data_IF_598917664431
#
_entry.id   IF_598917664431
#
_cell.length_a   1.000
_cell.length_b   1.000
_cell.length_c   1.000
_cell.angle_alpha   90.00
_cell.angle_beta   90.00
_cell.angle_gamma   90.00
#
_symmetry.space_group_name_H-M   'P 1'
#
loop_
_entity.id
_entity.type
_entity.pdbx_description
1 polymer ?
#
# COMPACT_ATOMS: atom_id res chain seq x y z
N UNK A 1 -34.85 18.32 7.93
CA UNK A 1 -34.48 16.98 6.96
C UNK A 1 -33.94 16.08 8.21
N UNK A 2 -34.78 14.96 8.67
CA UNK A 2 -34.92 13.88 9.48
C UNK A 2 -33.16 13.46 8.87
N UNK A 3 -32.60 13.31 10.58
CA UNK A 3 -31.31 12.47 10.66
C UNK A 3 -31.17 11.16 10.41
N UNK A 4 -31.83 10.22 9.20
CA UNK A 4 -31.22 9.24 8.92
C UNK A 4 -30.50 8.67 9.23
N UNK A 5 -30.01 8.38 10.37
CA UNK A 5 -29.32 7.43 11.09
C UNK A 5 -29.30 5.95 9.73
N UNK A 6 -27.81 6.02 9.29
CA UNK A 6 -27.69 5.08 8.48
C UNK A 6 -27.94 3.39 9.40
N UNK A 7 -29.04 2.69 8.79
CA UNK A 7 -29.58 1.68 8.49
C UNK A 7 -28.25 0.79 9.19
N UNK A 8 -28.00 0.39 10.33
CA UNK A 8 -26.89 -0.77 10.69
C UNK A 8 -27.15 -1.78 9.58
N UNK A 9 -25.77 -2.13 8.92
CA UNK A 9 -25.83 -3.57 8.01
C UNK A 9 -26.74 -4.71 8.61
N UNK A 10 -28.09 -4.78 8.32
CA UNK A 10 -28.81 -6.00 8.22
C UNK A 10 -27.85 -7.60 8.74
N UNK A 11 -28.09 -8.08 10.13
CA UNK A 11 -27.12 -9.01 10.83
C UNK A 11 -27.73 -10.30 9.43
N UNK A 12 -28.20 -10.06 8.70
CA UNK A 12 -28.47 -11.20 8.05
C UNK A 12 -28.23 -11.48 6.42
N UNK A 13 -27.42 -10.59 6.17
CA UNK A 13 -25.84 -11.46 5.05
C UNK A 13 -25.49 -12.65 6.05
N UNK A 14 -25.38 -13.56 5.92
CA UNK A 14 -25.26 -15.09 7.24
C UNK A 14 -23.89 -14.97 7.60
N UNK A 15 -23.97 -15.05 8.60
CA UNK A 15 -22.71 -14.72 9.41
C UNK A 15 -21.51 -15.26 9.34
N UNK A 16 -22.29 -16.79 8.52
CA UNK A 16 -21.41 -17.95 7.88
C UNK A 16 -20.61 -17.26 6.77
N UNK A 17 -21.42 -16.67 5.48
CA UNK A 17 -21.10 -16.20 4.50
C UNK A 17 -19.72 -15.29 4.90
N UNK A 18 -19.83 -14.44 5.80
CA UNK A 18 -19.02 -13.21 6.05
C UNK A 18 -18.09 -13.58 6.48
N UNK A 19 -17.97 -14.74 7.50
CA UNK A 19 -16.67 -15.55 8.38
C UNK A 19 -16.06 -16.33 7.15
N UNK A 20 -16.40 -17.03 6.25
CA UNK A 20 -16.14 -17.96 5.23
C UNK A 20 -15.27 -17.04 4.29
N UNK A 21 -15.79 -15.63 3.71
CA UNK A 21 -14.94 -14.51 3.28
C UNK A 21 -13.78 -14.12 4.08
N UNK A 22 -13.99 -13.96 4.98
CA UNK A 22 -13.19 -13.21 5.74
C UNK A 22 -11.82 -14.30 6.01
N UNK A 23 -12.04 -15.44 6.16
CA UNK A 23 -11.41 -16.37 6.40
C UNK A 23 -10.35 -16.46 5.31
N UNK A 24 -10.84 -16.96 4.23
CA UNK A 24 -10.82 -17.04 3.07
C UNK A 24 -9.70 -15.92 2.21
N UNK A 25 -10.34 -14.67 2.72
CA UNK A 25 -9.57 -13.19 2.18
C UNK A 25 -7.98 -12.84 3.19
N UNK A 26 -8.02 -13.60 4.11
CA UNK A 26 -6.98 -13.36 5.20
C UNK A 26 -6.01 -14.41 4.65
N UNK A 27 -6.26 -15.37 3.88
CA UNK A 27 -5.30 -16.64 3.95
C UNK A 27 -4.82 -16.35 2.22
N UNK A 28 -5.70 -15.77 1.18
CA UNK A 28 -5.47 -15.81 -0.17
C UNK A 28 -4.85 -14.80 -1.23
N UNK A 29 -3.65 -15.21 -1.55
CA UNK A 29 -2.72 -14.06 -1.74
C UNK A 29 -3.17 -13.39 -2.88
N UNK A 30 -3.70 -14.48 -3.95
CA UNK A 30 -4.29 -13.95 -5.05
C UNK A 30 -5.11 -12.67 -4.66
N UNK A 31 -6.03 -12.42 -4.14
CA UNK A 31 -6.87 -11.15 -3.21
C UNK A 31 -6.07 -9.81 -3.13
N UNK A 32 -4.70 -10.00 -2.40
CA UNK A 32 -3.62 -9.05 -1.92
C UNK A 32 -3.00 -8.67 -3.10
N UNK A 33 -2.91 -9.31 -4.42
CA UNK A 33 -1.97 -9.42 -5.48
C UNK A 33 -2.93 -8.36 -6.28
N UNK A 34 -4.16 -9.11 -6.24
CA UNK A 34 -5.14 -7.97 -7.28
C UNK A 34 -5.67 -6.49 -6.88
N UNK A 35 -5.72 -6.52 -5.73
CA UNK A 35 -5.86 -5.28 -4.55
C UNK A 35 -4.53 -3.93 -4.62
N UNK A 36 -3.51 -4.64 -4.64
CA UNK A 36 -2.18 -4.02 -5.21
C UNK A 36 -1.85 -3.83 -6.58
N UNK A 37 -2.14 -4.51 -7.31
CA UNK A 37 -2.33 -4.34 -8.75
C UNK A 37 -3.29 -2.89 -9.08
N UNK A 38 -4.22 -3.34 -8.49
CA UNK A 38 -5.20 -1.93 -8.74
C UNK A 38 -4.52 -0.67 -8.27
N UNK A 39 -4.21 -0.58 -7.27
CA UNK A 39 -3.53 0.61 -6.50
C UNK A 39 -2.35 1.25 -7.35
N UNK A 40 -1.30 0.45 -7.98
CA UNK A 40 -0.35 0.60 -8.80
C UNK A 40 -0.58 1.28 -9.93
N UNK A 41 -1.51 0.64 -10.43
CA UNK A 41 -2.14 1.39 -11.91
C UNK A 41 -2.87 2.37 -11.52
N UNK A 42 -3.52 2.57 -10.34
CA UNK A 42 -4.08 4.33 -9.98
C UNK A 42 -2.85 4.95 -9.91
N UNK A 43 -2.02 4.96 -8.59
CA UNK A 43 -0.93 5.69 -8.69
C UNK A 43 0.28 6.01 -9.61
N UNK A 44 -0.01 5.08 -10.85
CA UNK A 44 1.10 4.97 -12.31
C UNK A 44 0.10 6.51 -12.78
N UNK A 45 -0.83 6.11 -12.91
CA UNK A 45 -1.91 7.27 -13.78
C UNK A 45 -1.70 8.45 -13.36
N UNK A 46 -1.90 8.36 -11.97
CA UNK A 46 -1.89 9.93 -10.94
C UNK A 46 -0.12 10.45 -11.17
N UNK A 47 1.08 9.55 -11.18
CA UNK A 47 2.69 10.21 -10.77
C UNK A 47 2.69 10.42 -12.77
N UNK A 48 1.78 9.68 -13.74
CA UNK A 48 2.03 10.20 -14.87
C UNK A 48 1.53 11.59 -15.00
N UNK A 49 0.15 11.66 -14.64
CA UNK A 49 0.22 13.33 -14.40
C UNK A 49 0.78 14.64 -13.73
N UNK A 50 1.17 14.14 -12.66
CA UNK A 50 1.76 14.64 -11.68
C UNK A 50 3.39 15.25 -12.56
N UNK A 51 3.82 14.23 -13.49
CA UNK A 51 4.75 14.95 -14.50
C UNK A 51 4.61 15.68 -15.29
N UNK A 52 3.45 15.58 -15.97
CA UNK A 52 2.85 16.27 -16.92
C UNK A 52 2.91 17.62 -16.44
N UNK A 53 2.08 17.62 -15.02
CA UNK A 53 2.09 19.24 -14.88
C UNK A 53 3.20 19.80 -14.10
N UNK A 54 4.34 18.89 -13.53
CA UNK A 54 4.91 19.64 -13.39
C UNK A 54 6.05 20.33 -14.50
N UNK A 55 6.10 20.01 -15.39
CA UNK A 55 6.64 20.02 -16.57
C UNK A 55 5.93 21.77 -16.98
N UNK A 56 4.44 21.15 -17.36
CA UNK A 56 3.71 22.89 -17.50
C UNK A 56 3.99 23.79 -16.62
N UNK A 57 4.02 23.99 -15.40
CA UNK A 57 4.31 24.31 -14.25
C UNK A 57 5.89 25.24 -14.89
N UNK A 58 6.38 24.55 -14.63
CA UNK A 58 7.82 24.91 -14.83
C UNK A 58 8.13 25.42 -16.79
N UNK A 59 7.44 25.28 -17.78
CA UNK A 59 7.10 26.20 -18.93
C UNK A 59 6.41 27.49 -18.66
N UNK A 60 5.33 27.55 -17.09
CA UNK A 60 4.80 28.56 -17.31
C UNK A 60 3.49 28.84 -17.58
N UNK A 61 3.06 27.02 -18.28
CA UNK A 61 1.65 27.21 -19.26
C UNK A 61 0.22 26.92 -18.20
N UNK A 62 0.70 26.39 -16.95
CA UNK A 62 0.18 26.32 -15.63
C UNK A 62 0.40 27.25 -14.50
N UNK A 63 -0.76 27.67 -14.02
CA UNK A 63 -0.14 29.52 -12.49
C UNK A 63 -0.35 28.44 -11.65
N UNK A 64 -1.06 27.83 -11.09
CA UNK A 64 -1.71 27.03 -9.89
C UNK A 64 -0.93 25.56 -9.92
N UNK A 65 -0.62 25.36 -8.32
CA UNK A 65 -0.08 23.71 -8.09
C UNK A 65 -0.59 22.54 -8.02
N UNK A 66 -1.07 21.75 -9.37
CA UNK A 66 -1.58 20.52 -8.92
C UNK A 66 -1.41 19.52 -8.56
N UNK A 67 -0.53 19.55 -7.53
CA UNK A 67 0.29 17.91 -7.25
C UNK A 67 -0.42 17.35 -6.94
N UNK A 68 -0.44 16.14 -7.34
CA UNK A 68 -1.32 15.24 -7.06
C UNK A 68 -0.13 14.00 -6.82
N UNK A 69 1.15 14.43 -6.36
CA UNK A 69 2.18 13.69 -6.66
C UNK A 69 2.35 12.24 -5.15
N UNK A 70 1.26 12.72 -4.10
CA UNK A 70 1.59 12.85 -2.38
C UNK A 70 0.27 11.77 -2.58
N UNK A 71 -0.37 11.61 -3.18
CA UNK A 71 -1.50 10.52 -3.62
C UNK A 71 -1.50 9.96 -4.08
N UNK A 72 -0.31 9.93 -5.05
CA UNK A 72 0.21 8.69 -5.63
C UNK A 72 0.96 8.30 -4.99
N UNK A 73 2.04 8.30 -4.47
CA UNK A 73 2.95 7.73 -3.16
C UNK A 73 2.01 7.04 -2.12
N UNK A 74 0.56 7.48 -1.67
CA UNK A 74 0.24 7.36 -1.01
C UNK A 74 -0.48 5.99 -1.40
N UNK A 75 -0.98 5.66 -2.41
CA UNK A 75 -1.49 4.69 -3.19
C UNK A 75 -0.57 3.72 -3.33
N UNK A 76 0.97 3.77 -3.80
CA UNK A 76 1.96 2.77 -3.75
C UNK A 76 2.12 2.42 -2.43
N UNK A 77 2.52 3.09 -1.36
CA UNK A 77 2.39 2.35 -0.19
C UNK A 77 1.60 1.61 0.28
N UNK A 78 0.26 1.64 -0.05
CA UNK A 78 -0.50 0.58 0.27
C UNK A 78 -0.70 -0.30 -0.81
N UNK A 79 -0.08 0.05 -1.89
CA UNK A 79 0.44 -1.34 -2.84
C UNK A 79 1.06 -2.42 -2.23
N UNK A 80 2.39 -1.72 -1.95
CA UNK A 80 3.65 -2.32 -1.17
C UNK A 80 3.03 -3.01 0.19
N UNK A 81 2.27 -2.69 0.55
CA UNK A 81 1.71 -3.38 1.88
C UNK A 81 0.87 -4.59 1.63
N UNK A 82 0.05 -4.72 0.58
CA UNK A 82 -0.84 -5.45 0.16
C UNK A 82 0.01 -6.63 -0.49
N UNK A 83 1.39 -6.37 -1.85
CA UNK A 83 2.22 -7.37 -1.85
C UNK A 83 2.75 -8.06 -1.14
N UNK A 84 3.29 -7.36 0.14
CA UNK A 84 4.51 -8.42 1.59
C UNK A 84 3.35 -8.72 1.97
N UNK A 85 2.11 -8.30 2.31
CA UNK A 85 0.98 -9.32 2.95
C UNK A 85 0.76 -10.16 2.18
N UNK A 86 0.35 -10.21 0.84
CA UNK A 86 -0.02 -11.35 -0.23
C UNK A 86 1.53 -12.67 -0.15
N UNK A 87 2.87 -12.19 -0.15
CA UNK A 87 3.75 -12.99 0.44
C UNK A 87 3.50 -14.11 1.69
N UNK A 88 3.30 -13.44 2.30
CA UNK A 88 3.18 -13.69 3.68
C UNK A 88 1.92 -14.83 3.87
N UNK A 89 0.58 -13.68 3.45
CA UNK A 89 -0.29 -15.00 3.19
C UNK A 89 -0.10 -16.17 2.34
N UNK A 90 1.08 -16.25 1.36
CA UNK A 90 1.30 -17.58 0.47
C UNK A 90 2.09 -18.54 1.72
N UNK A 91 2.60 -17.83 3.00
CA UNK A 91 3.51 -18.49 3.32
C UNK A 91 2.76 -19.06 4.68
N UNK A 92 1.28 -19.07 4.56
CA UNK A 92 0.91 -19.14 5.78
C UNK A 92 1.05 -18.04 7.21
N UNK A 93 1.31 -17.23 7.00
CA UNK A 93 1.80 -16.06 7.94
C UNK A 93 0.11 -15.13 8.10
N UNK A 94 -0.30 -14.91 7.12
CA UNK A 94 -1.38 -13.79 7.33
C UNK A 94 -2.40 -14.80 8.64
N UNK A 95 -2.72 -15.70 9.01
CA UNK A 95 -3.68 -15.80 10.37
C UNK A 95 -2.70 -16.33 11.28
N UNK A 96 -3.67 -16.40 12.42
CA UNK A 96 -3.55 -16.57 13.80
C UNK A 96 -3.83 -18.08 14.17
N UNK A 97 -3.42 -18.96 14.91
CA UNK A 97 -4.21 -20.05 15.15
C UNK A 97 -5.93 -20.07 15.55
N UNK A 98 -6.12 -19.03 15.41
CA UNK A 98 -8.11 -18.88 16.13
C UNK A 98 -8.35 -18.17 14.56
N UNK A 99 -8.02 -18.57 13.22
CA UNK A 99 -7.70 -18.44 11.96
C UNK A 99 -8.79 -16.85 11.71
N UNK A 100 -7.56 -15.97 12.53
CA UNK A 100 -8.13 -14.34 12.38
C UNK A 100 -6.65 -13.72 11.79
N UNK A 101 -6.90 -12.84 10.68
CA UNK A 101 -6.05 -11.85 10.12
C UNK A 101 -4.84 -11.23 11.56
N UNK A 102 -3.72 -11.92 11.13
CA UNK A 102 -2.32 -11.61 12.14
C UNK A 102 -1.18 -10.14 11.55
N UNK A 103 -1.36 -9.57 10.21
CA UNK A 103 -0.49 -8.47 9.72
C UNK A 103 -1.40 -7.20 9.84
N UNK A 104 -1.79 -6.98 11.30
CA UNK A 104 -1.94 -5.77 11.51
C UNK A 104 -1.05 -4.95 11.59
N UNK A 105 0.38 -5.30 11.34
CA UNK A 105 0.96 -3.49 11.16
C UNK A 105 0.78 -3.04 9.79
N UNK A 106 1.12 -1.49 9.98
CA UNK A 106 1.19 -0.96 9.08
C UNK A 106 2.81 -0.68 8.53
N UNK A 107 3.78 -1.01 9.39
CA UNK A 107 5.02 -0.85 9.45
C UNK A 107 5.40 -1.58 8.37
N UNK A 108 5.56 -0.57 7.32
CA UNK A 108 6.30 -1.76 5.99
C UNK A 108 7.79 -2.00 6.42
N UNK A 109 8.66 -1.13 7.04
CA UNK A 109 10.26 -2.25 7.11
C UNK A 109 10.06 -3.43 7.74
N UNK A 110 8.99 -3.56 8.69
CA UNK A 110 8.83 -4.71 9.39
C UNK A 110 8.06 -5.88 8.57
N UNK A 111 7.33 -5.08 8.10
CA UNK A 111 6.57 -6.27 6.93
C UNK A 111 7.79 -6.79 6.30
N UNK A 112 8.33 -6.09 4.99
CA UNK A 112 9.53 -6.74 4.23
C UNK A 112 10.75 -7.52 5.49
N UNK A 113 11.31 -7.09 6.49
CA UNK A 113 11.67 -7.95 6.95
C UNK A 113 11.00 -9.76 7.69
N UNK A 114 9.92 -9.53 8.15
CA UNK A 114 9.07 -11.03 7.98
C UNK A 114 8.49 -11.54 6.53
N UNK A 115 8.85 -10.87 5.38
CA UNK A 115 8.83 -11.49 4.63
C UNK A 115 10.36 -12.46 3.90
N UNK A 116 11.03 -11.70 4.74
CA UNK A 116 12.70 -11.92 4.77
C UNK A 116 13.35 -11.60 3.60
N UNK A 117 13.05 -10.43 2.91
CA UNK A 117 13.39 -9.17 2.20
C UNK A 117 14.55 -8.24 3.25
N UNK A 118 15.82 -8.27 2.12
CA UNK A 118 17.06 -7.74 2.58
C UNK A 118 16.83 -6.27 2.35
N UNK A 119 17.02 -5.32 3.28
CA UNK A 119 16.68 -4.15 3.09
C UNK A 119 17.98 -3.22 3.38
N UNK A 120 18.86 -2.27 2.52
CA UNK A 120 19.52 -1.48 2.56
C UNK A 120 18.75 -0.30 3.34
N UNK A 121 20.03 0.37 3.60
CA UNK A 121 19.60 2.02 4.35
C UNK A 121 18.56 2.81 3.09
N UNK A 122 18.95 3.14 2.10
CA UNK A 122 18.45 3.61 1.01
C UNK A 122 16.82 2.91 0.95
N UNK A 123 16.68 1.93 1.17
CA UNK A 123 15.42 0.92 0.74
C UNK A 123 14.57 1.12 2.23
N UNK A 124 15.14 1.21 3.34
CA UNK A 124 14.68 2.12 4.54
C UNK A 124 13.83 3.16 4.68
N UNK A 125 14.80 4.25 4.29
CA UNK A 125 14.57 5.13 4.15
C UNK A 125 13.31 5.38 3.25
N UNK A 126 12.81 4.63 2.29
CA UNK A 126 12.23 4.81 1.04
C UNK A 126 10.32 4.31 1.69
N UNK A 127 10.83 3.05 2.64
CA UNK A 127 9.71 2.80 3.18
C UNK A 127 9.41 3.44 4.18
N UNK A 128 9.74 3.82 5.31
CA UNK A 128 9.51 4.93 6.07
C UNK A 128 8.61 6.42 5.81
N UNK A 129 9.54 6.87 4.67
CA UNK A 129 9.02 8.06 3.63
C UNK A 129 7.62 7.63 3.53
N UNK A 130 7.58 6.28 2.52
CA UNK A 130 6.05 5.80 2.05
C UNK A 130 4.52 5.68 3.39
N UNK A 131 5.29 5.45 4.21
CA UNK A 131 4.75 5.28 5.76
C UNK A 131 3.93 6.48 5.80
N UNK A 132 4.55 7.79 6.05
CA UNK A 132 4.37 9.13 6.09
C UNK A 132 3.47 9.30 4.96
N UNK A 133 3.42 8.64 4.10
CA UNK A 133 2.13 8.88 2.83
C UNK A 133 0.94 8.24 3.22
N UNK A 134 0.94 7.04 3.61
CA UNK A 134 0.09 6.68 4.07
C UNK A 134 -0.28 6.99 5.40
N UNK A 135 -0.22 7.77 6.28
CA UNK A 135 -0.41 8.04 7.62
C UNK A 135 -0.80 9.43 7.26
N UNK A 136 -0.87 10.19 6.71
CA UNK A 136 -1.53 11.43 6.49
C UNK A 136 -0.67 12.18 5.37
N UNK A 137 0.47 12.26 4.58
CA UNK A 137 0.90 13.15 3.62
C UNK A 137 0.54 12.84 2.63
N UNK A 138 -0.40 11.90 2.04
CA UNK A 138 -1.29 11.41 1.19
C UNK A 138 -2.48 12.37 1.54
N UNK A 139 -3.10 12.61 2.45
CA UNK A 139 -4.70 12.75 2.59
C UNK A 139 -4.86 13.96 3.58
N UNK A 140 -3.76 14.75 4.01
CA UNK A 140 -3.95 16.01 4.89
C UNK A 140 -2.89 16.41 4.68
N UNK A 141 -3.22 17.78 4.23
CA UNK A 141 -2.26 19.22 4.23
C UNK A 141 -1.40 19.17 5.56
N UNK A 142 -1.92 18.46 7.03
CA UNK A 142 -0.87 18.77 7.84
C UNK A 142 -0.84 17.30 8.79
N UNK A 143 0.24 16.91 9.97
CA UNK A 143 0.06 15.86 10.43
C UNK A 143 -0.47 16.11 11.74
N UNK A 144 -1.32 15.85 12.72
CA UNK A 144 -1.24 15.67 14.01
C UNK A 144 -0.51 16.60 15.06
N UNK A 145 0.98 16.16 14.81
CA UNK A 145 2.11 17.02 15.56
C UNK A 145 3.11 17.48 14.67
N UNK A 146 3.40 18.61 15.05
CA UNK A 146 4.55 19.30 14.61
C UNK A 146 5.98 18.49 14.08
N UNK A 147 5.99 17.26 15.24
CA UNK A 147 6.81 16.58 14.93
C UNK A 147 7.08 15.92 13.89
N UNK A 148 6.07 15.40 13.26
CA UNK A 148 6.05 14.77 12.10
C UNK A 148 6.60 15.62 10.57
N UNK A 149 6.79 16.81 10.98
CA UNK A 149 6.99 17.82 9.68
C UNK A 149 8.81 17.65 10.20
N UNK A 150 9.42 17.59 10.97
CA UNK A 150 10.79 17.98 10.90
C UNK A 150 11.75 17.15 10.24
N UNK A 151 12.55 17.76 9.65
CA UNK A 151 14.05 17.24 8.56
C UNK A 151 13.84 15.86 9.43
N UNK A 152 14.24 14.77 8.67
CA UNK A 152 15.25 13.59 9.13
C UNK A 152 16.55 13.48 8.21
N UNK A 153 17.50 13.07 8.69
CA UNK A 153 18.79 13.12 8.07
C UNK A 153 18.56 11.50 7.64
N UNK A 154 19.28 12.08 6.05
CA UNK A 154 19.24 10.20 5.28
C UNK A 154 20.89 9.90 5.54
N UNK A 155 20.77 8.94 4.68
CA UNK A 155 21.96 7.85 4.76
C UNK A 155 23.84 8.75 4.07
N UNK A 156 22.81 9.51 2.88
CA UNK A 156 23.96 10.41 2.38
C UNK A 156 24.26 11.84 3.27
N UNK A 157 23.60 11.75 4.26
CA UNK A 157 23.69 13.11 5.34
C UNK A 157 22.92 14.22 5.03
N UNK A 158 22.29 14.29 3.97
CA UNK A 158 21.20 15.69 3.34
C UNK A 158 20.03 15.29 4.85
N UNK A 159 19.25 16.32 4.67
CA UNK A 159 17.88 16.41 5.77
C UNK A 159 16.86 16.49 4.55
N UNK A 160 16.02 16.20 4.66
CA UNK A 160 14.64 16.42 4.00
C UNK A 160 13.67 15.87 5.05
N UNK A 161 12.40 16.61 4.69
CA UNK A 161 10.97 16.13 5.45
C UNK A 161 10.60 15.10 4.51
N UNK A 162 9.89 14.46 5.03
CA UNK A 162 9.70 12.73 4.38
C UNK A 162 8.52 12.95 3.53
N UNK A 163 8.00 14.30 4.22
CA UNK A 163 6.30 14.33 3.29
C UNK A 163 6.40 15.46 1.82
N UNK A 164 7.77 15.52 1.64
CA UNK A 164 7.85 16.58 -0.09
C UNK A 164 7.61 15.17 -0.69
N UNK A 165 7.20 15.70 -1.88
CA UNK A 165 7.09 14.83 -3.11
C UNK A 165 8.58 15.12 -4.42
N UNK A 166 9.18 13.67 -4.28
CA UNK A 166 10.34 13.89 -5.53
C UNK A 166 10.00 13.12 -6.85
N UNK A 167 10.03 13.81 -8.02
CA UNK A 167 10.09 12.98 -9.08
C UNK A 167 11.43 11.93 -9.30
N UNK A 168 12.11 11.61 -8.00
CA UNK A 168 12.98 9.97 -8.19
C UNK A 168 12.00 9.24 -7.58
N UNK A 169 11.08 9.31 -6.37
CA UNK A 169 10.20 8.58 -5.96
C UNK A 169 9.70 7.16 -6.21
N UNK A 170 8.91 7.36 -7.73
CA UNK A 170 8.71 6.16 -8.28
C UNK A 170 9.48 5.39 -8.69
N UNK A 171 10.63 5.88 -9.25
CA UNK A 171 11.50 4.84 -9.54
C UNK A 171 12.07 3.67 -8.20
N UNK A 172 12.27 4.58 -7.37
CA UNK A 172 12.82 3.81 -5.87
C UNK A 172 11.57 2.79 -5.67
N UNK A 173 10.46 3.31 -5.79
CA UNK A 173 8.89 2.74 -5.35
C UNK A 173 8.86 1.53 -6.34
N UNK A 174 9.16 1.78 -7.41
CA UNK A 174 8.81 0.29 -8.27
C UNK A 174 10.46 -0.24 -8.48
N UNK A 175 11.44 -0.26 -8.43
CA UNK A 175 12.16 -1.45 -7.55
C UNK A 175 12.17 -1.88 -6.23
N UNK A 176 11.34 -1.47 -5.56
CA UNK A 176 10.96 -2.19 -4.03
C UNK A 176 9.70 -3.10 -4.30
N UNK A 177 8.79 -2.17 -5.31
CA UNK A 177 7.66 -3.28 -6.17
C UNK A 177 7.74 -4.51 -6.77
N UNK A 178 9.24 -4.48 -7.44
CA UNK A 178 9.81 -5.69 -8.62
C UNK A 178 10.40 -6.26 -7.52
N UNK A 179 11.35 -5.89 -6.58
CA UNK A 179 12.05 -7.11 -5.77
C UNK A 179 11.14 -7.71 -4.43
N UNK A 180 9.93 -7.37 -3.93
CA UNK A 180 8.83 -8.04 -3.60
C UNK A 180 8.00 -8.94 -4.78
N UNK A 181 7.49 -8.93 -5.81
CA UNK A 181 7.06 -9.34 -6.83
C UNK A 181 8.12 -11.31 -6.63
N UNK A 182 9.53 -10.62 -7.25
CA UNK A 182 10.38 -12.02 -7.21
C UNK A 182 10.68 -13.16 -5.45
N UNK A 183 9.68 -12.66 -4.62
CA UNK A 183 8.97 -13.39 -3.76
C UNK A 183 8.07 -13.97 -3.62
N UNK A 184 7.20 -13.34 -4.33
CA UNK A 184 5.76 -14.37 -4.67
C UNK A 184 5.41 -15.19 -5.73
N UNK A 185 4.38 -15.75 -5.26
CA UNK A 185 3.69 -16.59 -6.12
C UNK A 185 3.56 -16.01 -7.87
N UNK A 186 3.31 -16.56 -9.00
CA UNK A 186 3.07 -15.73 -9.68
C UNK A 186 1.61 -15.45 -9.55
N UNK A 187 0.76 -15.01 -10.36
CA UNK A 187 -0.44 -14.64 -10.58
C UNK A 187 -1.55 -15.82 -11.08
N UNK A 188 -0.62 -16.48 -11.79
CA UNK A 188 -1.11 -17.52 -12.38
C UNK A 188 -1.00 -19.03 -11.08
N UNK A 189 -0.24 -19.59 -10.43
CA UNK A 189 -0.19 -19.71 -9.29
C UNK A 189 -0.94 -19.65 -8.21
N UNK A 190 -1.10 -18.13 -8.08
CA UNK A 190 -2.05 -17.52 -6.71
C UNK A 190 -3.33 -17.85 -7.24
N UNK A 191 -3.69 -17.15 -8.61
CA UNK A 191 -5.16 -17.41 -8.92
C UNK A 191 -5.22 -19.58 -9.19
N UNK A 192 -4.59 -20.37 -9.31
CA UNK A 192 -5.17 -21.51 -9.71
C UNK A 192 -5.39 -21.85 -7.80
N UNK A 193 -4.58 -21.61 -6.81
CA UNK A 193 -4.52 -21.85 -5.21
C UNK A 193 -5.72 -21.41 -4.88
N UNK A 194 -6.37 -19.78 -5.34
CA UNK A 194 -7.63 -19.23 -5.13
C UNK A 194 -8.43 -20.01 -5.46
N UNK A 195 -8.62 -20.70 -6.82
CA UNK A 195 -9.81 -21.13 -7.41
C UNK A 195 -10.00 -23.01 -6.65
N UNK A 196 -9.35 -23.10 -6.54
CA UNK A 196 -9.13 -24.35 -5.28
C UNK A 196 -9.96 -23.70 -4.77
N UNK A 197 -9.37 -23.29 -3.29
CA UNK A 197 -9.82 -23.39 -2.45
C UNK A 197 -11.72 -22.62 -2.60
N UNK A 198 -11.95 -21.84 -3.72
CA UNK A 198 -13.23 -21.17 -3.92
C UNK A 198 -14.39 -22.76 -4.62
N UNK A 199 -13.57 -23.50 -5.18
CA UNK A 199 -14.47 -24.82 -5.57
C UNK A 199 -14.45 -26.04 -4.42
N UNK A 200 -13.78 -25.94 -3.76
CA UNK A 200 -14.38 -26.92 -2.24
C UNK A 200 -15.01 -26.24 -1.41
N UNK A 201 -16.04 -25.17 -1.76
CA UNK A 201 -16.78 -24.27 -0.59
C UNK A 201 -17.61 -24.02 -1.35
N UNK A 202 -18.05 -24.09 -2.56
CA UNK A 202 -19.30 -23.28 -3.41
C UNK A 202 -19.90 -24.96 -4.04
#
# INVERSE_FOLDING_TARGET
>A
MTNQKRTRIAKSMPKRFANEIYRMSCSEAYLWICKANELIKSADLLWAQFFGDLKAFKEGSIKEEPFIGSTALMLYGFAIENLVKAGLAARGAATTRKATFALKSHQLIELFEQLGLSLSKNDMEYLERLEHFMVWAGRYPIPLTAQDLYPRQFCDGSHCALHFVSTKDAEAVLMLIERVKTVLPTEEEALLSYMDHYGKHG
#
